data_IF_947578261018
#
_entry.id   IF_947578261018
#
_cell.length_a   1.000
_cell.length_b   1.000
_cell.length_c   1.000
_cell.angle_alpha   90.00
_cell.angle_beta   90.00
_cell.angle_gamma   90.00
#
_symmetry.space_group_name_H-M   'P 1'
#
loop_
_entity.id
_entity.type
_entity.pdbx_description
1 polymer ?
#
# COMPACT_ATOMS: atom_id res chain seq x y z
N UNK A 1 3.34 6.26 19.10
CA UNK A 1 1.96 7.28 18.55
C UNK A 1 0.67 6.83 18.53
N UNK A 2 -0.14 6.19 19.02
CA UNK A 2 -1.35 5.88 18.97
C UNK A 2 -3.09 6.57 18.71
N UNK A 3 -3.76 6.32 18.58
CA UNK A 3 -5.28 6.96 18.38
C UNK A 3 -5.74 7.36 16.90
N UNK A 4 -6.51 7.93 16.87
CA UNK A 4 -7.55 8.60 15.94
C UNK A 4 -6.30 9.58 14.90
N UNK A 5 -5.59 10.58 15.89
CA UNK A 5 -4.84 11.59 15.72
C UNK A 5 -2.95 10.87 15.14
N UNK A 6 -2.72 10.09 14.91
CA UNK A 6 -1.97 9.30 14.17
C UNK A 6 -2.38 8.62 12.77
N UNK A 7 -3.24 8.65 12.48
CA UNK A 7 -4.10 8.42 11.30
C UNK A 7 -3.32 10.12 10.40
N UNK A 8 -3.21 11.35 11.06
CA UNK A 8 -2.11 12.39 10.52
C UNK A 8 -1.06 11.97 10.06
N UNK A 9 -0.61 11.58 8.48
CA UNK A 9 0.27 11.71 7.42
C UNK A 9 1.49 12.79 7.78
N UNK A 10 0.51 14.12 7.29
CA UNK A 10 1.30 15.51 7.42
C UNK A 10 1.97 15.19 8.31
N UNK A 11 1.23 15.22 9.84
CA UNK A 11 1.66 15.59 11.02
C UNK A 11 2.41 14.75 11.31
N UNK A 12 2.65 13.74 11.23
CA UNK A 12 3.80 12.61 11.36
C UNK A 12 4.95 12.55 10.82
N UNK A 13 4.92 13.16 9.37
CA UNK A 13 5.67 13.51 8.71
C UNK A 13 6.64 15.04 9.48
N UNK A 14 5.57 15.60 10.22
CA UNK A 14 6.72 16.98 10.33
C UNK A 14 7.55 16.48 11.87
N UNK A 15 6.55 15.31 12.32
CA UNK A 15 7.26 15.03 13.77
C UNK A 15 8.55 14.38 13.73
N UNK A 16 8.83 13.29 12.53
CA UNK A 16 9.80 12.96 12.31
C UNK A 16 10.68 13.70 11.65
N UNK A 17 10.41 14.92 11.03
CA UNK A 17 11.49 15.84 10.45
C UNK A 17 12.04 16.57 11.63
N UNK A 18 11.94 16.93 12.67
CA UNK A 18 12.11 17.25 14.18
C UNK A 18 13.55 16.25 14.64
N UNK A 19 13.80 15.43 14.24
CA UNK A 19 14.95 13.81 14.82
C UNK A 19 14.15 13.32 15.78
N UNK A 20 12.91 13.59 16.30
CA UNK A 20 12.19 12.56 17.37
C UNK A 20 12.14 11.30 16.91
N UNK A 21 12.33 10.90 17.57
CA UNK A 21 12.14 9.02 17.17
C UNK A 21 10.67 8.62 18.06
N UNK A 22 9.96 8.38 16.98
CA UNK A 22 8.45 7.97 16.94
C UNK A 22 8.34 6.93 15.92
N UNK A 23 8.04 5.81 16.91
CA UNK A 23 6.98 4.67 16.51
C UNK A 23 5.30 4.80 16.00
N UNK A 24 4.60 4.34 14.64
CA UNK A 24 3.68 4.77 14.84
C UNK A 24 2.99 3.58 13.85
N UNK A 25 2.55 2.44 14.56
CA UNK A 25 2.05 1.30 14.18
C UNK A 25 0.87 1.43 13.07
N UNK A 26 0.90 0.19 12.46
CA UNK A 26 -0.40 0.61 10.93
C UNK A 26 -1.72 0.56 11.43
N UNK A 27 -1.60 -0.10 12.61
CA UNK A 27 -3.23 -0.26 13.71
C UNK A 27 -3.43 0.75 15.02
N UNK A 28 -2.70 2.17 14.12
CA UNK A 28 -2.84 3.08 15.35
C UNK A 28 -4.12 3.69 15.27
N UNK A 29 -5.22 3.41 15.01
CA UNK A 29 -6.49 4.21 14.76
C UNK A 29 -7.40 2.93 16.05
N UNK A 30 -8.55 2.57 15.64
CA UNK A 30 -9.10 1.62 16.58
C UNK A 30 -8.75 0.29 16.60
N UNK A 31 -8.70 0.02 14.96
CA UNK A 31 -8.38 -1.55 14.48
C UNK A 31 -7.25 -1.82 15.66
N UNK A 32 -6.49 -0.80 16.37
CA UNK A 32 -5.79 -1.70 16.88
C UNK A 32 -6.20 -2.15 18.86
N UNK A 33 -7.03 -1.69 19.21
CA UNK A 33 -7.77 -1.70 20.40
C UNK A 33 -8.02 -3.22 20.54
N UNK A 34 -8.27 -3.84 19.98
CA UNK A 34 -8.73 -5.51 19.83
C UNK A 34 -6.98 -5.67 20.24
N UNK A 35 -6.01 -5.93 19.83
CA UNK A 35 -5.05 -5.86 20.09
C UNK A 35 -4.16 -5.96 21.16
N UNK A 36 -4.48 -4.59 21.64
CA UNK A 36 -3.92 -4.27 22.78
C UNK A 36 -4.55 -4.96 24.11
N UNK A 37 -6.01 -4.62 23.62
CA UNK A 37 -6.77 -5.46 25.01
C UNK A 37 -6.10 -6.90 25.19
N UNK A 38 -6.10 -7.87 23.77
CA UNK A 38 -5.53 -9.29 23.82
C UNK A 38 -4.05 -9.32 24.42
N UNK A 39 -2.80 -8.73 24.18
CA UNK A 39 -2.01 -8.18 24.79
C UNK A 39 -1.57 -7.87 26.54
N UNK A 40 -2.56 -7.26 26.44
CA UNK A 40 -2.74 -6.93 28.06
C UNK A 40 -3.16 -7.67 28.78
N UNK A 41 -4.10 -8.61 28.31
CA UNK A 41 -4.29 -9.84 29.06
C UNK A 41 -3.35 -10.33 28.77
N UNK A 42 -2.07 -10.69 28.31
CA UNK A 42 -1.52 -12.21 27.75
C UNK A 42 -0.25 -11.73 29.35
N UNK A 43 -0.07 -10.55 28.90
CA UNK A 43 0.83 -9.95 30.02
C UNK A 43 0.57 -9.99 31.72
N UNK A 44 -0.89 -10.13 31.75
CA UNK A 44 -1.78 -9.86 32.86
C UNK A 44 -1.34 -11.57 33.47
N UNK A 45 -1.03 -12.22 32.73
CA UNK A 45 -1.75 -13.71 32.81
C UNK A 45 -0.32 -14.36 32.87
N UNK A 46 0.64 -13.75 32.21
CA UNK A 46 2.29 -13.99 32.26
C UNK A 46 1.92 -15.00 30.87
N UNK A 47 1.26 -15.14 30.07
CA UNK A 47 1.42 -15.64 28.80
C UNK A 47 2.34 -15.21 27.89
N UNK A 48 2.74 -16.02 26.62
CA UNK A 48 3.72 -16.16 26.03
C UNK A 48 3.53 -14.86 25.05
N UNK A 49 4.15 -13.90 24.87
CA UNK A 49 4.15 -12.67 23.74
C UNK A 49 3.63 -13.35 22.49
N UNK A 50 2.93 -12.36 21.44
CA UNK A 50 2.45 -12.10 20.26
C UNK A 50 4.13 -12.71 19.17
N UNK A 51 3.89 -13.60 18.29
CA UNK A 51 5.14 -13.38 17.59
C UNK A 51 4.90 -12.43 16.38
N UNK A 52 5.98 -11.84 16.12
CA UNK A 52 5.71 -10.75 15.20
C UNK A 52 5.68 -10.93 13.77
N UNK A 53 5.95 -12.79 13.39
CA UNK A 53 6.45 -13.39 12.14
C UNK A 53 5.17 -13.13 11.44
N UNK A 54 5.01 -12.85 10.18
CA UNK A 54 4.33 -12.03 9.06
C UNK A 54 3.76 -10.55 9.31
N UNK A 55 3.53 -9.90 10.69
CA UNK A 55 3.27 -8.78 10.50
C UNK A 55 3.53 -7.61 9.77
N UNK A 56 3.17 -6.80 9.20
CA UNK A 56 1.83 -6.61 9.70
C UNK A 56 0.11 -7.20 8.60
N UNK A 57 0.67 -8.17 8.34
CA UNK A 57 -0.34 -9.20 7.27
C UNK A 57 -1.05 -10.27 8.67
N UNK A 58 -1.76 -9.69 9.31
CA UNK A 58 -2.30 -10.46 9.77
C UNK A 58 -4.17 -10.24 10.20
N UNK A 59 -4.55 -9.84 8.77
CA UNK A 59 -5.82 -9.66 8.68
C UNK A 59 -6.91 -11.27 8.94
N UNK A 60 -7.92 -11.49 9.46
CA UNK A 60 -8.11 -12.57 9.42
C UNK A 60 -9.28 -12.87 7.92
N UNK A 61 -8.49 -12.79 7.06
CA UNK A 61 -9.70 -12.87 5.50
C UNK A 61 -9.17 -14.18 4.75
N UNK A 62 -9.41 -14.42 3.57
CA UNK A 62 -9.57 -15.35 2.61
C UNK A 62 -8.07 -14.91 2.07
N UNK A 63 -6.84 -15.96 1.98
CA UNK A 63 -5.66 -15.58 1.44
C UNK A 63 -5.72 -16.64 0.17
N UNK A 64 -5.15 -16.39 -0.57
CA UNK A 64 -5.00 -17.52 -1.93
C UNK A 64 -4.10 -18.35 -1.73
N UNK A 65 -4.25 -19.32 -2.13
CA UNK A 65 -3.71 -20.61 -1.70
C UNK A 65 -1.98 -20.51 -2.28
N UNK A 66 -1.59 -19.90 -2.91
CA UNK A 66 -0.06 -19.55 -3.46
C UNK A 66 0.24 -18.66 -3.43
N UNK A 67 1.56 -17.41 -3.30
CA UNK A 67 1.27 -16.52 -3.32
C UNK A 67 1.87 -16.07 -5.16
N UNK A 68 2.75 -14.96 -5.63
CA UNK A 68 2.35 -14.69 -6.81
C UNK A 68 4.12 -15.19 -7.37
N UNK A 69 3.95 -16.21 -8.00
CA UNK A 69 5.28 -16.37 -8.37
C UNK A 69 5.95 -15.68 -9.89
N UNK A 70 7.31 -16.24 -10.25
CA UNK A 70 7.90 -15.05 -11.39
C UNK A 70 6.98 -14.91 -12.55
N UNK A 71 6.55 -15.62 -12.90
CA UNK A 71 5.27 -15.16 -14.42
C UNK A 71 4.05 -14.43 -13.87
N UNK A 72 3.70 -13.98 -12.71
CA UNK A 72 2.63 -13.31 -12.29
C UNK A 72 3.07 -11.74 -11.94
N UNK A 73 4.92 -11.95 -10.99
CA UNK A 73 5.30 -10.87 -10.92
C UNK A 73 5.45 -10.08 -12.58
N UNK A 74 5.72 -10.99 -13.29
CA UNK A 74 6.52 -10.42 -14.41
C UNK A 74 4.93 -10.17 -15.19
N UNK A 75 3.98 -10.80 -15.72
CA UNK A 75 2.78 -9.77 -16.04
C UNK A 75 2.48 -9.00 -14.86
N UNK A 76 2.63 -8.89 -14.16
CA UNK A 76 2.07 -7.26 -12.66
C UNK A 76 2.96 -6.62 -13.55
N UNK A 77 4.49 -6.37 -13.77
CA UNK A 77 4.99 -5.61 -14.13
C UNK A 77 5.28 -5.11 -15.06
N UNK A 78 4.48 -6.03 -16.34
CA UNK A 78 4.39 -5.71 -17.78
C UNK A 78 3.11 -4.84 -17.78
N UNK A 79 2.01 -5.06 -16.73
CA UNK A 79 0.56 -4.18 -16.81
C UNK A 79 1.34 -3.08 -15.91
N UNK A 80 2.37 -2.33 -15.15
CA UNK A 80 2.55 -1.33 -14.60
C UNK A 80 2.95 -0.69 -15.67
N UNK A 81 4.30 -0.76 -16.07
CA UNK A 81 5.04 -0.49 -17.45
C UNK A 81 4.17 0.25 -18.81
N UNK A 82 2.72 -0.47 -18.96
CA UNK A 82 1.83 -0.06 -20.05
C UNK A 82 0.80 0.39 -19.23
N UNK A 83 1.17 1.23 -18.34
CA UNK A 83 0.23 2.48 -17.55
C UNK A 83 -1.03 1.58 -17.20
N UNK A 84 -1.05 0.67 -17.08
CA UNK A 84 -2.47 -0.30 -16.82
C UNK A 84 -2.93 -0.18 -15.67
N UNK A 85 -4.10 -0.44 -14.91
CA UNK A 85 -4.44 -0.37 -13.55
C UNK A 85 -4.71 -1.97 -13.03
N UNK A 86 -3.46 -2.51 -12.17
CA UNK A 86 -3.17 -3.62 -11.87
C UNK A 86 -4.14 -3.73 -9.95
N UNK A 87 -5.17 -4.60 -10.23
CA UNK A 87 -5.85 -5.26 -8.54
C UNK A 87 -4.88 -6.06 -7.88
N UNK A 88 -4.17 -5.65 -6.90
CA UNK A 88 -3.26 -6.80 -6.34
C UNK A 88 -3.59 -7.69 -5.12
N UNK A 89 -4.06 -8.75 -5.04
CA UNK A 89 -4.75 -9.72 -3.65
C UNK A 89 -3.59 -10.12 -3.50
N UNK A 90 -2.69 -10.48 -2.69
CA UNK A 90 -1.80 -11.58 -2.15
C UNK A 90 -1.68 -11.67 -1.15
N UNK A 91 -1.66 -13.13 -0.04
CA UNK A 91 -1.46 -13.47 1.32
C UNK A 91 -2.39 -13.22 2.18
N UNK A 92 -2.51 -12.97 3.01
CA UNK A 92 -3.07 -11.84 4.30
C UNK A 92 -3.40 -10.34 3.81
N UNK A 93 -4.72 -10.03 4.33
CA UNK A 93 -4.34 -8.60 4.55
C UNK A 93 -3.56 -7.59 5.35
N UNK A 94 -3.53 -6.51 5.33
CA UNK A 94 -3.20 -5.68 6.25
C UNK A 94 -3.88 -5.40 7.20
N UNK A 95 -3.64 -5.43 8.78
CA UNK A 95 -4.08 -4.77 9.87
C UNK A 95 -3.90 -3.06 10.01
N UNK A 96 -5.19 -2.70 9.64
CA UNK A 96 -5.08 -1.31 9.83
C UNK A 96 -5.86 -0.66 8.62
N UNK A 97 -5.65 0.46 7.90
CA UNK A 97 -6.40 1.34 7.33
C UNK A 97 -5.87 2.02 5.66
N UNK A 98 -4.86 0.94 5.58
CA UNK A 98 -3.82 1.38 4.60
C UNK A 98 -3.14 0.09 3.58
N UNK A 99 -3.47 -0.09 2.37
CA UNK A 99 -2.79 -1.14 1.66
C UNK A 99 -1.52 -0.79 1.77
N UNK A 100 -0.82 -2.14 1.96
CA UNK A 100 0.64 -2.12 2.16
C UNK A 100 1.32 -2.85 1.02
N UNK A 101 0.35 -3.37 -0.50
CA UNK A 101 1.00 -4.52 -1.48
C UNK A 101 0.17 -5.82 -1.50
N UNK A 102 -0.65 -6.31 -0.56
CA UNK A 102 -1.95 -7.27 0.21
C UNK A 102 -3.07 -7.41 -0.60
N UNK A 103 -3.56 -6.25 -0.54
CA UNK A 103 -5.02 -5.59 -0.84
C UNK A 103 -5.03 -4.22 -1.37
N UNK A 104 -3.96 -4.12 -2.77
CA UNK A 104 -3.74 -3.15 -3.81
C UNK A 104 -4.18 -2.99 -4.64
N UNK A 105 -4.67 -1.40 -5.19
CA UNK A 105 -4.77 -1.28 -6.88
C UNK A 105 -3.57 -0.65 -7.33
N UNK A 106 -2.74 -1.07 -8.16
CA UNK A 106 -1.08 -0.05 -8.16
C UNK A 106 -1.25 -0.05 -9.77
N UNK A 107 -0.69 1.51 -9.89
CA UNK A 107 -0.25 1.70 -11.26
C UNK A 107 1.17 2.75 -11.53
N UNK A 108 1.26 3.06 -12.10
CA UNK A 108 2.62 3.91 -12.69
C UNK A 108 2.27 5.41 -12.46
N UNK A 109 2.85 6.49 -11.72
CA UNK A 109 2.09 7.70 -11.03
C UNK A 109 2.71 8.63 -12.07
N UNK A 110 3.32 8.58 -13.02
CA UNK A 110 3.78 9.50 -13.95
C UNK A 110 2.55 10.26 -15.05
N UNK A 111 1.06 9.64 -14.82
CA UNK A 111 0.37 9.95 -15.40
C UNK A 111 -0.83 10.68 -14.59
N UNK A 112 -0.60 12.17 -15.09
CA UNK A 112 -1.91 12.73 -14.22
C UNK A 112 -3.52 12.91 -14.31
N UNK A 113 -3.82 11.89 -15.54
CA UNK A 113 -4.85 11.95 -15.83
C UNK A 113 -5.37 10.23 -14.92
N UNK A 114 -3.91 10.20 -14.18
CA UNK A 114 -4.42 8.99 -13.99
C UNK A 114 -4.87 8.86 -12.51
N UNK A 115 -4.63 9.94 -11.81
CA UNK A 115 -5.15 10.04 -10.60
C UNK A 115 -6.78 10.71 -10.26
N UNK A 116 -6.96 11.46 -11.90
CA UNK A 116 -8.82 11.53 -11.91
C UNK A 116 -9.37 10.36 -12.10
N UNK A 117 -8.85 9.29 -13.31
CA UNK A 117 -9.73 8.59 -14.16
C UNK A 117 -10.12 7.72 -12.63
N UNK A 118 -8.94 7.00 -11.44
CA UNK A 118 -8.99 5.99 -10.90
C UNK A 118 -9.81 7.17 -9.77
N UNK A 119 -10.13 8.33 -9.17
CA UNK A 119 -10.85 8.41 -8.48
C UNK A 119 -12.55 8.34 -9.02
N UNK A 120 -12.37 8.91 -10.15
CA UNK A 120 -13.84 8.81 -10.67
C UNK A 120 -14.15 7.32 -10.93
N UNK A 121 -13.24 6.52 -12.07
CA UNK A 121 -13.66 5.15 -12.59
C UNK A 121 -13.66 4.44 -11.15
N UNK A 122 -12.28 4.32 -10.61
CA UNK A 122 -12.68 3.15 -9.48
C UNK A 122 -13.22 3.12 -8.47
N UNK A 123 -12.43 4.66 -8.04
CA UNK A 123 -12.92 4.63 -6.47
C UNK A 123 -14.16 5.62 -6.23
N UNK A 124 -14.87 5.74 -7.09
CA UNK A 124 -16.33 6.52 -7.17
C UNK A 124 -16.55 7.88 -6.13
N UNK A 125 -14.98 8.34 -5.83
CA UNK A 125 -15.36 10.09 -5.11
C UNK A 125 -14.55 11.08 -6.03
N UNK A 126 -14.17 11.88 -4.92
CA UNK A 126 -13.38 13.47 -5.73
C UNK A 126 -12.69 13.54 -5.95
N UNK A 127 -12.44 13.68 -7.08
CA UNK A 127 -11.16 13.95 -7.79
C UNK A 127 -9.63 14.54 -7.84
N UNK A 128 -9.97 14.98 -6.56
CA UNK A 128 -8.84 16.03 -5.58
C UNK A 128 -7.96 15.03 -4.61
N UNK A 129 -8.81 13.95 -4.04
CA UNK A 129 -8.33 13.29 -3.34
C UNK A 129 -7.33 12.83 -3.67
N UNK A 130 -6.20 12.26 -2.43
CA UNK A 130 -4.77 12.00 -2.37
C UNK A 130 -4.73 10.54 -2.81
N UNK A 131 -3.40 9.91 -3.55
CA UNK A 131 -2.93 8.96 -3.51
C UNK A 131 -1.64 8.72 -2.68
N UNK A 132 -1.26 7.64 -2.15
CA UNK A 132 -0.22 7.39 -1.75
C UNK A 132 1.36 6.82 -2.71
N UNK A 133 2.05 6.15 -2.18
CA UNK A 133 3.41 5.81 -3.25
C UNK A 133 4.05 4.38 -2.68
N UNK A 134 4.17 3.35 -2.83
CA UNK A 134 5.46 2.34 -2.61
C UNK A 134 6.29 2.62 -3.43
N UNK A 135 7.69 2.30 -2.48
CA UNK A 135 9.17 2.73 -3.46
C UNK A 135 9.56 1.53 -2.83
N UNK A 136 10.85 1.10 -3.82
CA UNK A 136 11.79 0.22 -2.75
C UNK A 136 12.48 1.16 -2.02
N UNK A 137 13.03 0.83 -0.94
CA UNK A 137 13.60 1.52 0.11
C UNK A 137 14.77 1.91 -0.46
N UNK A 138 15.87 1.20 -0.93
CA UNK A 138 17.21 1.68 -1.62
C UNK A 138 16.91 3.04 -2.35
N UNK A 139 15.91 3.30 -3.15
CA UNK A 139 16.21 4.16 -3.80
C UNK A 139 14.62 5.45 -3.46
N UNK A 140 14.45 5.55 -2.19
CA UNK A 140 13.74 6.33 -1.74
C UNK A 140 14.13 7.69 -2.01
N UNK A 141 15.60 8.17 -2.10
CA UNK A 141 15.61 9.49 -1.48
C UNK A 141 16.09 9.75 -2.97
N UNK A 142 15.99 9.23 -4.45
CA UNK A 142 15.87 9.17 -5.62
C UNK A 142 14.63 10.27 -5.72
N UNK A 143 13.18 9.68 -5.20
CA UNK A 143 12.39 10.40 -5.22
C UNK A 143 11.56 11.74 -4.64
N UNK A 144 11.79 11.21 -3.04
CA UNK A 144 11.56 11.77 -1.89
C UNK A 144 12.62 12.28 -1.11
N UNK A 145 12.14 13.32 -0.26
CA UNK A 145 12.88 13.99 0.58
C UNK A 145 13.03 12.91 1.91
N UNK A 146 13.60 12.02 1.56
CA UNK A 146 13.51 10.97 3.05
C UNK A 146 14.78 10.15 2.83
N UNK A 147 15.29 9.99 3.93
CA UNK A 147 16.37 8.89 3.68
C UNK A 147 16.13 7.59 5.38
N UNK A 148 14.79 7.57 6.05
CA UNK A 148 14.23 6.51 6.61
C UNK A 148 13.48 5.71 6.56
N UNK A 149 13.15 5.00 7.33
CA UNK A 149 12.08 3.79 6.78
C UNK A 149 10.31 4.46 7.21
N UNK A 150 9.86 4.33 6.41
CA UNK A 150 8.29 4.71 6.13
C UNK A 150 7.47 3.14 5.78
N UNK A 151 7.86 2.15 6.53
CA UNK A 151 7.00 0.92 5.80
C UNK A 151 5.48 0.80 6.00
N UNK A 152 4.49 1.97 6.83
CA UNK A 152 3.17 1.57 6.85
C UNK A 152 1.95 3.07 6.59
N UNK A 153 3.22 3.37 5.34
CA UNK A 153 2.32 4.37 4.90
C UNK A 153 1.45 5.44 5.13
N UNK A 154 2.27 5.70 6.65
CA UNK A 154 1.65 6.38 7.98
C UNK A 154 2.64 8.37 7.81
N UNK A 155 3.14 8.25 7.16
CA UNK A 155 3.98 9.80 6.84
C UNK A 155 4.06 9.89 5.57
N UNK A 156 3.96 11.59 5.72
CA UNK A 156 4.01 12.23 4.26
C UNK A 156 5.49 12.70 3.89
N UNK A 157 6.14 12.99 2.95
CA UNK A 157 7.35 13.65 3.02
C UNK A 157 7.49 14.29 2.03
N UNK A 158 8.10 15.30 1.53
CA UNK A 158 8.40 16.33 0.53
C UNK A 158 8.95 15.37 -1.12
N UNK A 159 8.10 15.74 -1.94
CA UNK A 159 8.06 15.24 -3.34
C UNK A 159 9.53 15.67 -4.11
N UNK A 160 10.45 15.21 -4.49
CA UNK A 160 11.80 15.76 -5.25
C UNK A 160 11.35 15.72 -7.05
N UNK A 161 11.06 14.46 -7.50
CA UNK A 161 10.77 14.28 -8.88
C UNK A 161 9.56 14.57 -9.27
N UNK A 162 9.63 15.68 -10.01
CA UNK A 162 8.16 16.49 -10.15
C UNK A 162 7.08 15.63 -11.46
N UNK A 163 8.19 14.50 -12.16
CA UNK A 163 7.26 13.50 -12.79
C UNK A 163 5.82 12.79 -12.00
N UNK A 164 6.24 12.86 -10.79
CA UNK A 164 5.23 11.95 -9.88
C UNK A 164 3.62 12.65 -9.81
N UNK A 165 3.16 13.03 -11.21
CA UNK A 165 2.16 13.83 -10.57
C UNK A 165 0.84 13.05 -9.78
N UNK A 166 0.22 11.39 -10.24
CA UNK A 166 -0.88 11.00 -9.61
C UNK A 166 -0.74 11.02 -8.20
N UNK A 167 0.89 11.20 -7.39
CA UNK A 167 0.57 10.69 -5.80
C UNK A 167 1.33 12.40 -4.91
N UNK A 168 1.53 13.27 -6.20
CA UNK A 168 1.87 14.93 -5.88
C UNK A 168 0.96 15.36 -4.59
N UNK A 169 0.99 15.35 -3.68
CA UNK A 169 -0.35 16.32 -2.97
C UNK A 169 -0.05 17.83 -3.23
N UNK A 170 -1.24 18.66 -2.70
CA UNK A 170 -1.14 20.28 -3.55
C UNK A 170 -0.28 20.58 -2.61
N UNK A 171 0.25 20.09 -1.22
CA UNK A 171 1.50 20.52 -0.63
C UNK A 171 2.55 20.18 -1.18
N UNK A 172 2.76 19.40 -2.21
CA UNK A 172 4.29 18.99 -2.44
C UNK A 172 4.62 17.66 -2.21
N UNK A 173 3.88 17.26 -1.02
CA UNK A 173 4.04 16.38 -0.34
C UNK A 173 3.23 15.16 -1.12
N UNK A 174 4.23 13.73 -0.71
CA UNK A 174 3.33 12.25 -1.15
C UNK A 174 3.33 11.43 0.23
N UNK A 175 2.22 10.39 0.30
CA UNK A 175 2.17 9.42 1.85
C UNK A 175 3.28 8.37 0.98
N UNK A 176 3.89 7.93 1.61
CA UNK A 176 4.28 6.92 1.42
C UNK A 176 4.63 5.38 1.84
N UNK A 177 4.85 4.43 1.53
CA UNK A 177 5.66 3.11 2.13
C UNK A 177 6.61 3.25 1.40
N UNK A 178 8.03 2.84 2.58
CA UNK A 178 9.10 2.07 1.93
C UNK A 178 9.21 0.66 1.64
N UNK A 179 9.14 0.05 1.12
CA UNK A 179 9.26 -1.70 0.30
C UNK A 179 10.94 -2.20 0.37
N UNK A 180 10.93 -2.90 1.31
CA UNK A 180 12.48 -4.06 1.66
C UNK A 180 12.02 -5.55 1.17
N UNK A 181 13.30 -6.20 1.58
CA UNK A 181 12.98 -7.84 1.77
C UNK A 181 12.86 -8.19 0.42
N UNK A 182 12.35 -9.79 0.48
CA UNK A 182 12.16 -10.46 -0.87
C UNK A 182 10.74 -10.99 -1.22
N UNK A 183 9.63 -10.74 -0.52
CA UNK A 183 8.56 -10.80 -0.32
C UNK A 183 7.73 -10.26 -1.93
N UNK A 184 7.00 -10.96 -2.49
CA UNK A 184 6.24 -10.73 -3.73
C UNK A 184 5.90 -8.63 -3.83
N UNK A 185 5.68 -8.30 -2.86
CA UNK A 185 5.50 -7.10 -3.36
C UNK A 185 7.24 -6.01 -3.88
N UNK A 186 8.28 -6.70 -3.14
CA UNK A 186 9.23 -6.34 -3.20
C UNK A 186 9.72 -6.87 -4.65
N UNK A 187 9.33 -7.72 -4.94
CA UNK A 187 9.79 -8.52 -6.22
C UNK A 187 9.11 -7.87 -7.40
N UNK A 188 8.14 -7.48 -7.26
CA UNK A 188 7.40 -6.58 -8.41
C UNK A 188 7.74 -5.53 -8.53
N UNK A 189 7.92 -4.82 -7.71
CA UNK A 189 9.24 -3.19 -8.01
C UNK A 189 10.26 -3.62 -8.27
N UNK A 190 10.96 -4.70 -7.79
CA UNK A 190 12.76 -4.84 -8.54
C UNK A 190 12.14 -5.25 -9.72
N UNK A 191 11.46 -5.82 -10.16
CA UNK A 191 10.82 -6.27 -11.97
C UNK A 191 10.55 -5.19 -12.63
N UNK A 192 9.29 -4.23 -12.24
CA UNK A 192 9.75 -2.86 -12.40
C UNK A 192 10.62 -2.17 -12.94
N UNK A 193 11.20 -1.77 -11.94
CA UNK A 193 12.61 -0.91 -11.85
C UNK A 193 13.48 -1.95 -12.93
N UNK A 194 13.53 -2.96 -13.20
CA UNK A 194 14.73 -3.63 -14.21
C UNK A 194 13.92 -3.44 -15.59
N UNK A 195 12.46 -3.16 -16.06
CA UNK A 195 11.90 -3.09 -17.09
C UNK A 195 11.51 -1.13 -17.42
N UNK A 196 11.41 -0.40 -16.38
CA UNK A 196 11.45 0.82 -16.55
C UNK A 196 12.42 2.01 -15.68
N UNK A 197 13.45 1.42 -15.22
CA UNK A 197 14.40 2.17 -14.75
C UNK A 197 13.50 2.89 -13.59
N UNK A 198 12.04 2.85 -12.85
CA UNK A 198 11.37 3.53 -11.97
C UNK A 198 10.80 2.52 -10.77
N UNK A 199 11.16 2.53 -9.60
CA UNK A 199 10.83 1.61 -9.03
C UNK A 199 9.73 2.38 -6.90
N UNK A 200 8.91 3.42 -8.11
CA UNK A 200 7.79 3.90 -7.34
C UNK A 200 6.83 3.74 -7.95
N UNK A 201 6.04 3.33 -7.49
CA UNK A 201 4.16 3.35 -8.09
C UNK A 201 3.01 3.58 -6.74
N UNK A 202 2.15 4.26 -7.42
CA UNK A 202 1.19 4.65 -6.69
C UNK A 202 0.50 3.19 -6.07
N UNK A 203 0.29 3.36 -4.97
CA UNK A 203 -0.51 2.32 -4.11
C UNK A 203 -1.96 3.09 -3.36
N UNK A 204 -2.67 2.28 -3.45
CA UNK A 204 -4.33 2.50 -3.10
C UNK A 204 -4.71 1.37 -2.77
N UNK A 205 -6.01 1.47 -1.64
CA UNK A 205 -6.92 0.21 -1.16
C UNK A 205 -7.54 -0.47 -2.01
N UNK A 206 -7.42 -1.94 -2.08
CA UNK A 206 -8.48 -2.50 -2.70
C UNK A 206 -10.04 -2.84 -2.01
N UNK A 207 -10.17 -1.54 -3.04
CA UNK A 207 -11.89 -1.35 -2.64
C UNK A 207 -12.40 -0.37 -3.44
N UNK A 208 -13.95 0.05 -3.64
CA UNK A 208 -14.56 0.98 -4.09
C UNK A 208 -15.23 2.41 -3.09
N UNK A 209 -14.97 3.14 -3.22
CA UNK A 209 -15.71 4.92 -2.69
C UNK A 209 -15.26 4.67 -0.95
N UNK A 210 -15.96 4.29 0.24
CA UNK A 210 -16.05 4.14 1.38
C UNK A 210 -15.99 2.73 1.91
N UNK A 211 -16.39 1.44 1.03
CA UNK A 211 -16.19 0.34 1.43
C UNK A 211 -14.66 0.08 1.86
N UNK A 212 -15.08 -1.45 3.10
CA UNK A 212 -13.77 -1.89 3.34
C UNK A 212 -12.82 -2.09 1.86
N UNK A 213 -11.63 -2.32 2.50
CA UNK A 213 -10.57 -3.51 1.70
C UNK A 213 -10.79 -4.77 1.51
N UNK A 214 -10.82 -5.03 0.15
CA UNK A 214 -11.61 -6.25 0.02
C UNK A 214 -11.35 -7.89 0.88
N UNK A 215 -11.64 -8.00 2.03
CA UNK A 215 -11.59 -9.50 2.85
C UNK A 215 -11.65 -10.68 1.82
N UNK A 216 -12.03 -10.86 0.78
CA UNK A 216 -12.58 -12.28 0.72
C UNK A 216 -12.31 -11.89 -1.23
N UNK A 217 -12.23 -13.06 -2.25
CA UNK A 217 -11.88 -13.20 -3.36
C UNK A 217 -12.58 -12.76 -4.17
N UNK A 218 -13.72 -13.59 -3.71
CA UNK A 218 -15.24 -13.07 -4.81
C UNK A 218 -15.52 -11.19 -4.54
N UNK A 219 -14.77 -10.88 -3.80
CA UNK A 219 -14.62 -8.99 -3.13
C UNK A 219 -13.92 -8.68 -4.47
N UNK A 220 -12.55 -9.01 -4.17
CA UNK A 220 -11.40 -8.78 -5.80
C UNK A 220 -11.78 -8.41 -6.92
N UNK A 221 -12.84 -9.99 -7.28
CA UNK A 221 -13.39 -10.68 -8.51
C UNK A 221 -14.30 -9.72 -9.29
N UNK A 222 -15.23 -9.32 -7.89
CA UNK A 222 -16.33 -8.16 -8.16
C UNK A 222 -15.83 -6.67 -8.64
N UNK A 223 -14.83 -6.25 -8.18
CA UNK A 223 -14.43 -5.36 -8.20
C UNK A 223 -13.45 -4.89 -9.49
N UNK A 224 -12.47 -6.07 -9.73
CA UNK A 224 -12.01 -6.62 -11.02
C UNK A 224 -13.36 -6.59 -12.56
N UNK A 225 -14.63 -7.26 -12.32
CA UNK A 225 -15.63 -6.64 -13.06
C UNK A 225 -16.24 -5.45 -13.34
N UNK A 226 -15.93 -4.81 -12.30
CA UNK A 226 -16.55 -3.26 -12.95
C UNK A 226 -15.47 -2.52 -13.68
N UNK A 227 -15.84 -1.46 -14.22
CA UNK A 227 -15.08 -0.31 -15.53
C UNK A 227 -13.83 -0.14 -14.62
N UNK A 228 -12.66 0.05 -15.09
CA UNK A 228 -11.62 1.10 -15.03
C UNK A 228 -10.39 0.15 -14.29
N UNK A 229 -10.46 -1.16 -13.74
CA UNK A 229 -9.17 -2.28 -13.61
C UNK A 229 -9.41 -2.87 -14.51
N UNK A 230 -7.85 -3.27 -15.39
CA UNK A 230 -7.29 -4.18 -16.32
C UNK A 230 -6.88 -5.30 -16.42
N UNK A 231 -6.56 -5.03 -15.15
CA UNK A 231 -5.24 -6.57 -14.85
C UNK A 231 -5.73 -6.90 -13.39
N UNK A 232 -5.49 -8.12 -13.20
CA UNK A 232 -5.65 -8.65 -11.81
C UNK A 232 -4.65 -9.91 -11.60
N UNK A 233 -3.95 -9.67 -9.97
CA UNK A 233 -3.42 -10.93 -9.84
C UNK A 233 -4.51 -11.08 -8.76
N UNK A 234 -4.57 -12.20 -8.61
CA UNK A 234 -4.61 -12.83 -7.27
C UNK A 234 -3.79 -14.26 -6.87
N UNK A 235 -2.84 -14.22 -5.99
CA UNK A 235 -1.94 -14.81 -5.27
C UNK A 235 -0.65 -15.52 -6.94
N UNK A 236 -0.87 -16.64 -7.02
CA UNK A 236 -0.53 -16.90 -8.99
C UNK A 236 -1.25 -16.91 -9.78
N UNK A 237 -2.35 -16.26 -10.04
CA UNK A 237 -3.10 -16.38 -11.09
C UNK A 237 -3.77 -14.81 -11.55
N UNK A 238 -3.22 -14.98 -12.38
CA UNK A 238 -3.24 -13.21 -13.20
C UNK A 238 -4.52 -13.70 -14.00
N UNK A 239 -4.87 -12.19 -14.06
CA UNK A 239 -6.70 -12.31 -15.12
C UNK A 239 -6.52 -10.35 -15.91
N UNK A 240 -6.68 -10.63 -17.00
CA UNK A 240 -6.68 -9.70 -17.78
C UNK A 240 -7.92 -9.23 -18.68
N UNK A 241 -7.91 -8.03 -19.17
CA UNK A 241 -9.39 -7.51 -20.04
C UNK A 241 -8.47 -7.49 -20.99
#
# INVERSE_FOLDING_TARGET
>A
FSGGVAQNCCFNGKIKRTGTKVVIPPHANDCGLSLGAVEFLRQRFHEVPFSNEGFPFWQDDEAPEQEADEKTIEKGAKSLRDGRILAWYQGHGEIGPRALGNRSILMQPQNRRAKQYLNEKVKHREAFRPFGAAVLREDVSKYFDCDYDVPYMNMSVQVKDTRLTSITHIDNTCRIQTVDGDGHFARLLRRYKEMTGESVILNTSLNIGESPIASRIWEAKELFSKKGIQDMAIGNNFYDK
#
